data_IF_352239793287
#
_entry.id   IF_352239793287
#
_cell.length_a   1.000
_cell.length_b   1.000
_cell.length_c   1.000
_cell.angle_alpha   90.00
_cell.angle_beta   90.00
_cell.angle_gamma   90.00
#
_symmetry.space_group_name_H-M   'P 1'
#
loop_
_entity.id
_entity.type
_entity.pdbx_description
1 polymer ?
#
# COMPACT_ATOMS: atom_id res chain seq x y z
N UNK A 1 -27.17 22.91 -29.83
CA UNK A 1 -27.18 24.04 -28.76
C UNK A 1 -25.29 23.66 -28.13
N UNK A 2 -24.89 25.09 -28.70
CA UNK A 2 -23.57 24.91 -28.85
C UNK A 2 -23.17 25.26 -27.50
N UNK A 3 -22.06 24.61 -27.12
CA UNK A 3 -21.39 25.18 -25.57
C UNK A 3 -20.22 26.24 -25.70
N UNK A 4 -20.27 26.65 -24.50
CA UNK A 4 -19.04 27.81 -24.66
C UNK A 4 -17.91 27.78 -24.37
N UNK A 5 -16.95 28.14 -25.10
CA UNK A 5 -15.72 27.69 -24.36
C UNK A 5 -14.99 28.46 -23.26
N UNK A 6 -14.10 27.49 -22.69
CA UNK A 6 -14.16 27.57 -21.21
C UNK A 6 -12.72 28.55 -21.37
N UNK A 7 -12.86 29.75 -20.93
CA UNK A 7 -12.02 31.20 -20.37
C UNK A 7 -11.11 29.87 -19.33
N UNK A 8 -9.91 30.03 -19.86
CA UNK A 8 -8.01 30.30 -18.50
C UNK A 8 -8.53 31.14 -18.27
N UNK A 9 -9.01 31.36 -16.89
CA UNK A 9 -8.31 32.57 -15.72
C UNK A 9 -7.72 31.76 -14.34
N UNK A 10 -6.59 32.39 -13.91
CA UNK A 10 -6.48 32.24 -12.55
C UNK A 10 -5.37 31.07 -11.99
N UNK A 11 -4.28 30.51 -11.83
CA UNK A 11 -3.51 30.26 -11.33
C UNK A 11 -4.65 29.22 -9.93
N UNK A 12 -4.59 28.07 -10.50
CA UNK A 12 -4.54 27.06 -8.79
C UNK A 12 -4.15 25.90 -9.34
N UNK A 13 -2.84 25.98 -9.42
CA UNK A 13 -1.59 24.94 -8.71
C UNK A 13 -2.59 24.19 -7.73
N UNK A 14 -3.04 23.02 -7.20
CA UNK A 14 -3.28 22.12 -6.76
C UNK A 14 -1.95 21.16 -6.48
N UNK A 15 -0.80 22.05 -5.81
CA UNK A 15 0.13 21.10 -5.38
C UNK A 15 0.22 20.32 -4.05
N UNK A 16 -0.94 19.32 -4.22
CA UNK A 16 -0.50 17.79 -3.47
C UNK A 16 0.81 17.69 -3.46
N UNK A 17 1.95 18.10 -3.32
CA UNK A 17 3.21 17.75 -3.93
C UNK A 17 3.52 18.27 -1.92
N UNK A 18 4.03 18.05 -1.23
CA UNK A 18 5.25 18.19 0.04
C UNK A 18 3.94 17.78 1.41
N UNK A 19 3.91 16.36 1.96
CA UNK A 19 4.34 15.75 3.09
C UNK A 19 5.18 14.52 2.97
N UNK A 20 6.27 14.74 1.80
CA UNK A 20 7.18 13.78 2.10
C UNK A 20 8.74 14.52 2.16
N UNK A 21 8.70 16.01 2.41
CA UNK A 21 10.02 16.78 2.30
C UNK A 21 10.38 17.00 3.32
N UNK A 22 9.75 16.88 4.52
CA UNK A 22 10.04 17.27 5.90
C UNK A 22 10.74 15.86 7.00
N UNK A 23 10.98 15.20 7.08
CA UNK A 23 11.54 14.17 7.57
C UNK A 23 12.55 13.33 7.23
N UNK A 24 13.08 13.66 5.68
CA UNK A 24 14.11 13.28 5.42
C UNK A 24 15.69 13.96 5.92
N UNK A 25 15.76 13.82 7.59
CA UNK A 25 16.52 14.13 7.98
C UNK A 25 17.46 12.69 8.17
N UNK A 26 18.74 13.18 8.13
CA UNK A 26 19.70 11.37 7.90
C UNK A 26 19.42 10.70 8.84
N UNK A 27 18.54 9.61 8.99
CA UNK A 27 18.07 8.84 10.22
C UNK A 27 18.96 7.96 10.37
N UNK A 28 20.38 8.06 10.85
CA UNK A 28 21.24 7.73 11.66
C UNK A 28 20.97 5.83 12.20
N UNK A 29 19.42 5.32 11.94
CA UNK A 29 19.08 3.74 12.24
C UNK A 29 19.48 3.01 10.85
N UNK A 30 19.61 3.49 10.08
CA UNK A 30 19.99 2.57 8.63
C UNK A 30 21.25 3.35 8.33
N UNK A 31 22.32 3.06 8.82
CA UNK A 31 23.56 3.60 8.33
C UNK A 31 23.69 2.62 7.30
N UNK A 32 24.38 2.57 6.37
CA UNK A 32 25.05 1.99 5.14
C UNK A 32 25.83 0.79 5.66
N UNK A 33 26.50 0.77 6.76
CA UNK A 33 26.82 -0.08 8.07
C UNK A 33 26.37 -0.91 8.11
N UNK A 34 25.14 -1.13 8.48
CA UNK A 34 24.29 -2.24 8.97
C UNK A 34 24.63 -3.33 7.95
N UNK A 35 24.95 -3.06 6.92
CA UNK A 35 24.85 -3.92 5.93
C UNK A 35 25.95 -5.25 5.51
N UNK A 36 26.65 -5.26 6.87
CA UNK A 36 27.67 -6.73 6.35
C UNK A 36 26.54 -8.26 7.06
N UNK A 37 25.45 -7.98 7.79
CA UNK A 37 24.91 -9.72 8.65
C UNK A 37 23.68 -8.87 8.30
N UNK A 38 23.30 -8.06 8.48
CA UNK A 38 21.81 -7.71 8.38
C UNK A 38 20.77 -8.24 7.53
N UNK A 39 19.41 -8.40 7.87
CA UNK A 39 18.39 -9.13 7.36
C UNK A 39 17.70 -8.10 6.28
N UNK A 40 18.59 -6.35 5.98
CA UNK A 40 18.54 -5.20 5.02
C UNK A 40 19.27 -5.79 3.65
N UNK A 41 20.60 -6.85 3.70
CA UNK A 41 21.41 -6.58 3.24
C UNK A 41 21.15 -7.44 1.28
N UNK A 42 21.33 -6.28 0.99
CA UNK A 42 21.69 -7.03 -0.83
C UNK A 42 22.84 -7.38 -0.84
N UNK A 43 22.50 -8.75 -1.80
CA UNK A 43 23.90 -9.32 -2.64
C UNK A 43 23.64 -9.69 -4.18
N UNK A 44 25.20 -9.99 -4.37
CA UNK A 44 24.77 -10.38 -6.30
C UNK A 44 24.08 -11.56 -6.50
N UNK A 45 23.42 -12.28 -5.31
CA UNK A 45 23.12 -13.53 -5.94
C UNK A 45 21.42 -13.17 -5.19
N UNK A 46 21.13 -11.83 -4.63
CA UNK A 46 19.60 -11.40 -4.47
C UNK A 46 18.80 -11.63 -5.42
N UNK A 47 17.79 -12.14 -5.83
CA UNK A 47 17.32 -12.00 -7.05
C UNK A 47 16.66 -10.29 -7.64
N UNK A 48 16.66 -9.69 -8.41
CA UNK A 48 15.82 -8.72 -8.72
C UNK A 48 14.24 -8.59 -8.28
N UNK A 49 13.96 -7.69 -7.05
CA UNK A 49 12.16 -7.60 -6.81
C UNK A 49 11.64 -7.38 -8.25
N UNK A 50 11.38 -8.09 -9.36
CA UNK A 50 10.50 -8.21 -10.06
C UNK A 50 9.14 -7.96 -9.94
N UNK A 51 8.43 -7.10 -10.09
CA UNK A 51 6.87 -6.95 -9.42
C UNK A 51 6.28 -7.59 -10.72
N UNK A 52 5.32 -8.54 -11.13
CA UNK A 52 4.45 -8.71 -12.44
C UNK A 52 3.79 -7.53 -12.03
N UNK A 53 3.29 -6.50 -13.08
CA UNK A 53 2.67 -5.55 -13.70
C UNK A 53 1.19 -5.89 -13.42
N UNK A 54 0.81 -5.37 -13.14
CA UNK A 54 -1.23 -5.46 -13.03
C UNK A 54 -1.57 -4.98 -14.40
N UNK A 55 -0.62 -4.55 -15.13
CA UNK A 55 -0.75 -3.80 -16.52
C UNK A 55 -0.85 -5.02 -17.83
N UNK A 56 -1.72 -5.55 -18.33
CA UNK A 56 -1.65 -6.04 -19.52
C UNK A 56 -2.84 -7.07 -20.33
N UNK A 57 -3.50 -5.86 -19.92
CA UNK A 57 -5.19 -5.89 -20.52
C UNK A 57 -5.08 -5.31 -22.25
N UNK A 58 -5.42 -5.53 -22.74
CA UNK A 58 -5.25 -5.02 -24.49
C UNK A 58 -6.14 -3.47 -24.02
N UNK A 59 -5.48 -2.40 -24.45
CA UNK A 59 -6.13 -0.94 -24.41
C UNK A 59 -6.00 -0.38 -22.84
N UNK A 60 -5.23 -0.96 -22.01
CA UNK A 60 -5.78 -0.59 -21.13
C UNK A 60 -3.70 0.18 -20.90
N UNK A 61 -3.81 1.30 -20.67
CA UNK A 61 -2.44 2.20 -20.40
C UNK A 61 -1.71 2.57 -19.31
N UNK A 62 -2.70 2.65 -18.01
CA UNK A 62 -2.56 2.42 -16.63
C UNK A 62 -3.45 2.47 -15.83
N UNK A 63 -3.57 1.79 -14.46
CA UNK A 63 -4.35 1.63 -13.62
C UNK A 63 -3.83 2.70 -12.32
N UNK A 64 -4.80 3.23 -11.68
CA UNK A 64 -5.18 3.85 -10.48
C UNK A 64 -5.78 3.04 -9.41
N UNK A 65 -5.18 3.06 -8.63
CA UNK A 65 -5.70 2.86 -7.40
C UNK A 65 -5.66 3.51 -6.30
N UNK A 66 -6.77 4.14 -5.12
CA UNK A 66 -6.74 4.92 -4.33
C UNK A 66 -7.22 4.03 -3.02
N UNK A 67 -6.31 4.20 -1.73
CA UNK A 67 -5.74 3.46 -1.03
C UNK A 67 -5.29 4.50 0.34
N UNK A 68 -5.32 3.92 1.45
CA UNK A 68 -5.43 4.44 2.64
C UNK A 68 -4.72 3.70 3.84
N UNK A 69 -3.75 3.81 4.38
CA UNK A 69 -2.93 3.20 5.33
C UNK A 69 -3.50 3.31 6.77
N UNK A 70 -3.13 2.37 8.35
CA UNK A 70 -3.01 2.36 9.58
C UNK A 70 -4.56 2.01 10.34
N UNK A 71 -5.90 1.97 9.38
CA UNK A 71 -6.81 1.67 9.74
C UNK A 71 -6.78 0.71 11.03
N UNK A 72 -7.11 1.13 12.05
CA UNK A 72 -6.99 0.53 13.29
C UNK A 72 -8.54 0.56 14.13
N UNK A 73 -9.33 1.82 13.51
CA UNK A 73 -10.84 1.93 14.39
C UNK A 73 -11.47 2.39 13.16
N UNK A 74 -12.69 2.24 12.60
CA UNK A 74 -13.22 2.45 11.49
C UNK A 74 -13.90 3.85 11.67
N UNK A 75 -14.44 4.20 12.67
CA UNK A 75 -15.42 6.13 12.65
C UNK A 75 -14.39 6.78 12.02
N UNK A 76 -13.17 6.76 12.71
CA UNK A 76 -12.32 8.40 12.01
C UNK A 76 -12.60 8.23 10.09
N UNK A 77 -12.00 7.01 10.22
CA UNK A 77 -11.78 6.49 8.46
C UNK A 77 -13.08 6.71 7.43
N UNK A 78 -14.29 6.36 8.48
CA UNK A 78 -15.51 6.12 7.95
C UNK A 78 -15.89 7.75 7.39
N UNK A 79 -15.37 8.65 8.79
CA UNK A 79 -16.12 10.27 8.95
C UNK A 79 -15.31 10.81 7.26
N UNK A 80 -13.63 10.67 7.77
CA UNK A 80 -12.92 10.84 6.44
C UNK A 80 -12.81 10.85 5.06
N UNK A 81 -13.69 9.29 5.16
CA UNK A 81 -13.48 8.72 3.86
C UNK A 81 -15.50 8.81 3.26
N UNK A 82 -15.72 8.71 3.69
CA UNK A 82 -17.73 9.21 3.50
C UNK A 82 -17.65 10.08 2.22
N UNK A 83 -17.75 11.12 2.10
CA UNK A 83 -17.37 12.17 1.04
C UNK A 83 -16.62 11.46 -0.21
N UNK A 84 -15.47 10.81 -0.18
CA UNK A 84 -14.95 10.37 -1.04
C UNK A 84 -15.76 9.09 -1.83
N UNK A 85 -15.98 8.04 -0.66
CA UNK A 85 -16.81 7.00 -1.48
C UNK A 85 -18.14 7.61 -2.00
N UNK A 86 -18.82 8.35 -1.23
CA UNK A 86 -20.02 8.76 -2.25
C UNK A 86 -19.73 9.22 -3.18
N UNK A 87 -18.67 10.39 -3.84
CA UNK A 87 -18.49 10.73 -4.96
C UNK A 87 -17.79 9.45 -5.85
N UNK A 88 -17.06 8.70 -5.60
CA UNK A 88 -16.78 7.14 -6.01
C UNK A 88 -17.61 6.33 -6.47
N UNK A 89 -19.29 6.54 -6.11
CA UNK A 89 -20.15 5.74 -6.25
C UNK A 89 -20.75 6.11 -7.82
N UNK A 90 -21.24 8.10 -7.37
CA UNK A 90 -21.56 8.43 -8.70
C UNK A 90 -20.79 8.51 -9.75
N UNK A 91 -19.71 7.96 -9.84
CA UNK A 91 -18.64 7.68 -10.98
C UNK A 91 -18.85 6.38 -11.13
N UNK A 92 -18.99 5.67 -10.54
CA UNK A 92 -18.64 4.07 -10.89
C UNK A 92 -19.38 3.38 -10.37
N UNK A 93 -19.99 3.52 -9.51
CA UNK A 93 -21.76 2.77 -9.19
C UNK A 93 -21.05 2.00 -7.82
N UNK A 94 -19.66 2.12 -7.51
CA UNK A 94 -19.28 1.74 -6.62
C UNK A 94 -18.24 2.64 -5.76
N UNK A 95 -17.79 2.28 -4.73
CA UNK A 95 -16.51 3.01 -3.71
C UNK A 95 -15.31 1.94 -4.09
N UNK A 96 -14.59 1.79 -4.88
CA UNK A 96 -13.01 1.36 -4.94
C UNK A 96 -11.98 1.91 -4.26
N UNK A 97 -12.20 1.43 -3.11
CA UNK A 97 -10.71 2.37 -2.00
C UNK A 97 -10.59 0.67 -1.22
N UNK A 98 -9.01 0.82 -1.38
CA UNK A 98 -8.10 -0.25 -0.73
C UNK A 98 -7.76 -0.16 1.35
N UNK A 99 -8.27 -0.18 1.77
CA UNK A 99 -7.81 0.46 2.91
C UNK A 99 -6.82 -1.33 3.78
N UNK A 100 -5.57 -0.67 3.91
CA UNK A 100 -4.61 -1.27 4.70
C UNK A 100 -5.09 -1.35 6.12
N UNK A 101 -4.47 -2.53 7.07
CA UNK A 101 -5.23 -2.61 8.07
C UNK A 101 -4.19 -3.13 9.02
N UNK A 102 -3.95 -2.44 10.19
CA UNK A 102 -3.52 -3.04 11.38
C UNK A 102 -4.61 -4.05 12.34
N UNK A 103 -4.45 -4.31 13.74
CA UNK A 103 -4.84 -5.18 14.14
C UNK A 103 -6.58 -3.80 14.83
N UNK A 104 -7.42 -5.01 14.17
CA UNK A 104 -9.30 -4.09 14.17
C UNK A 104 -9.83 -5.52 14.70
N UNK A 105 -10.99 -5.10 15.37
CA UNK A 105 -12.22 -6.04 15.93
C UNK A 105 -13.01 -6.45 14.53
N UNK A 106 -12.95 -7.60 13.94
CA UNK A 106 -12.93 -8.74 12.93
C UNK A 106 -14.77 -8.19 12.68
N UNK A 107 -15.37 -8.63 14.27
CA UNK A 107 -17.16 -8.42 13.91
C UNK A 107 -17.91 -7.14 14.04
N UNK A 108 -16.88 -6.13 13.80
CA UNK A 108 -17.10 -4.76 13.23
C UNK A 108 -18.32 -4.47 12.42
N UNK A 109 -19.45 -4.28 12.31
CA UNK A 109 -20.47 -4.19 11.49
C UNK A 109 -20.03 -3.44 9.94
N UNK A 110 -19.26 -2.04 10.26
CA UNK A 110 -19.10 -1.35 9.52
C UNK A 110 -18.22 -2.02 7.97
N UNK A 111 -17.05 -3.47 8.00
CA UNK A 111 -16.79 -3.94 7.63
C UNK A 111 -17.48 -4.60 6.43
N UNK A 112 -18.71 -5.07 6.91
CA UNK A 112 -19.84 -5.43 6.10
C UNK A 112 -20.34 -4.72 5.34
N UNK A 113 -20.15 -3.42 5.99
CA UNK A 113 -20.95 -1.88 4.53
C UNK A 113 -20.43 -2.26 4.15
N UNK A 114 -18.84 -1.31 4.00
CA UNK A 114 -18.02 -1.41 3.16
C UNK A 114 -17.68 -2.47 2.21
N UNK A 115 -17.90 -3.76 2.93
CA UNK A 115 -17.49 -4.44 1.65
C UNK A 115 -18.76 -4.58 0.44
N UNK A 116 -19.96 -4.67 1.05
CA UNK A 116 -20.91 -4.46 -0.39
C UNK A 116 -20.93 -3.11 -0.96
N UNK A 117 -20.37 -1.68 -0.51
CA UNK A 117 -20.04 -0.71 -1.40
C UNK A 117 -18.61 -1.41 -2.24
N UNK A 118 -17.95 -2.05 -1.90
CA UNK A 118 -16.79 -2.41 -2.55
C UNK A 118 -15.46 -1.94 -2.39
N UNK A 119 -15.38 -1.43 -1.05
CA UNK A 119 -14.00 -1.35 -0.36
C UNK A 119 -13.37 -2.97 -0.53
N UNK A 120 -11.61 -2.84 -0.04
CA UNK A 120 -11.25 -3.80 0.12
C UNK A 120 -10.46 -3.97 1.20
N UNK A 121 -9.99 -4.40 2.66
CA UNK A 121 -9.45 -4.73 3.41
C UNK A 121 -7.77 -5.19 3.14
N UNK A 122 -6.90 -4.83 3.04
CA UNK A 122 -5.78 -5.55 2.81
C UNK A 122 -4.70 -5.20 4.16
N UNK A 123 -3.58 -6.20 4.25
CA UNK A 123 -2.87 -6.12 5.53
C UNK A 123 -1.56 -4.89 5.23
N UNK A 124 -1.66 -4.58 6.87
CA UNK A 124 -0.62 -3.28 7.07
C UNK A 124 0.00 -3.97 8.04
N UNK A 125 0.38 -5.05 8.71
CA UNK A 125 0.57 -5.33 9.81
C UNK A 125 -0.18 -5.39 11.16
N UNK A 126 0.04 -6.46 12.34
CA UNK A 126 -1.00 -6.15 13.02
C UNK A 126 -0.39 -4.83 14.35
N UNK A 127 0.99 -4.47 14.04
CA UNK A 127 1.59 -3.72 14.57
C UNK A 127 2.02 -2.56 14.16
N UNK A 128 2.29 -2.37 13.02
CA UNK A 128 2.70 -1.31 12.27
C UNK A 128 4.05 -1.16 12.97
N UNK A 129 5.18 -1.85 12.78
CA UNK A 129 6.38 -1.82 12.83
C UNK A 129 7.22 -1.30 11.84
N UNK A 130 8.01 -0.07 12.15
CA UNK A 130 8.59 0.57 11.34
C UNK A 130 10.60 0.49 12.32
N UNK A 131 11.65 -0.33 11.71
CA UNK A 131 11.22 -0.35 10.26
C UNK A 131 10.54 -2.23 10.66
N UNK A 132 9.89 -2.97 9.75
CA UNK A 132 9.35 -4.61 9.81
C UNK A 132 10.29 -5.15 10.43
N UNK A 133 11.45 -5.46 10.06
CA UNK A 133 12.69 -6.22 10.33
C UNK A 133 13.58 -6.08 11.94
N UNK A 134 12.83 -4.55 12.24
CA UNK A 134 14.07 -3.81 13.57
C UNK A 134 14.20 -5.36 14.54
N UNK A 135 15.74 -4.79 14.86
CA UNK A 135 16.48 -5.89 15.72
C UNK A 135 16.77 -6.86 14.98
N UNK A 136 16.65 -7.67 13.91
CA UNK A 136 16.87 -8.74 13.34
C UNK A 136 15.81 -9.82 13.72
N UNK A 137 14.96 -8.77 14.21
CA UNK A 137 13.74 -10.06 14.97
C UNK A 137 12.55 -10.62 13.47
N UNK A 138 13.61 -12.24 13.18
CA UNK A 138 12.42 -12.39 11.93
C UNK A 138 11.25 -13.16 12.32
N UNK A 139 10.98 -13.55 13.79
CA UNK A 139 10.19 -14.45 14.66
C UNK A 139 8.89 -12.88 14.50
N UNK A 140 8.67 -12.25 14.92
CA UNK A 140 8.39 -11.02 15.08
C UNK A 140 7.74 -10.46 14.20
N UNK A 141 8.83 -10.39 12.95
CA UNK A 141 8.14 -9.95 11.71
C UNK A 141 7.25 -10.94 11.14
N UNK A 142 7.80 -12.01 11.08
CA UNK A 142 6.42 -12.88 10.58
C UNK A 142 5.05 -12.99 11.45
N UNK A 143 5.35 -13.21 12.47
CA UNK A 143 4.53 -12.54 13.40
C UNK A 143 3.42 -11.49 13.24
N UNK A 144 3.24 -10.54 12.90
CA UNK A 144 2.59 -9.46 12.90
C UNK A 144 2.57 -9.55 11.32
N UNK A 145 3.04 -9.62 10.30
CA UNK A 145 3.04 -9.86 9.06
C UNK A 145 1.50 -11.35 8.66
N UNK A 146 1.37 -12.17 8.82
CA UNK A 146 0.85 -13.79 9.03
C UNK A 146 -0.28 -13.08 9.77
N UNK A 147 -0.19 -12.79 11.26
CA UNK A 147 -1.00 -12.46 12.06
C UNK A 147 -2.51 -11.55 11.45
N UNK A 148 -2.04 -10.39 10.85
CA UNK A 148 -2.62 -9.35 10.11
C UNK A 148 -3.36 -10.57 9.22
N UNK A 149 -2.78 -10.93 8.28
CA UNK A 149 -3.40 -12.00 6.92
C UNK A 149 -4.88 -13.19 7.87
N UNK A 150 -4.37 -13.36 8.52
CA UNK A 150 -5.06 -14.12 9.72
C UNK A 150 -6.42 -14.03 9.82
N UNK A 151 -5.71 -12.44 10.29
CA UNK A 151 -6.92 -11.56 11.42
C UNK A 151 -8.29 -10.80 9.90
N UNK A 152 -7.31 -10.95 9.23
CA UNK A 152 -8.73 -9.95 8.09
C UNK A 152 -9.04 -10.72 7.50
N UNK A 153 -9.10 -12.12 7.26
CA UNK A 153 -9.74 -13.54 7.08
C UNK A 153 -10.61 -13.61 7.98
N UNK A 154 -11.04 -13.40 8.80
CA UNK A 154 -11.72 -13.44 9.75
C UNK A 154 -13.15 -12.82 9.78
N UNK A 155 -12.77 -11.74 8.95
CA UNK A 155 -13.80 -11.09 8.87
C UNK A 155 -14.74 -11.28 7.87
N UNK A 156 -16.21 -11.73 7.60
CA UNK A 156 -16.67 -12.45 6.86
C UNK A 156 -17.08 -11.57 5.20
N UNK A 157 -16.85 -12.90 4.59
CA UNK A 157 -17.04 -12.54 3.11
C UNK A 157 -15.60 -11.56 2.66
N UNK A 158 -14.72 -11.38 3.64
CA UNK A 158 -13.13 -10.22 3.31
C UNK A 158 -12.11 -11.66 3.07
N UNK A 159 -11.37 -10.86 1.89
CA UNK A 159 -10.43 -11.95 1.74
C UNK A 159 -8.85 -10.79 1.37
N UNK A 160 -7.63 -10.60 1.84
CA UNK A 160 -6.61 -10.22 1.70
C UNK A 160 -5.80 -10.29 0.75
N UNK A 161 -5.98 -9.51 -0.46
CA UNK A 161 -4.65 -10.00 -1.26
C UNK A 161 -3.91 -8.98 -1.24
N UNK A 162 -3.61 -8.08 -1.06
CA UNK A 162 -2.30 -7.51 -0.50
C UNK A 162 -1.61 -6.65 0.57
N UNK A 163 -0.44 -6.40 0.31
CA UNK A 163 0.13 -6.05 1.38
C UNK A 163 1.11 -4.75 0.92
N UNK A 164 1.13 -4.04 2.31
CA UNK A 164 1.89 -3.01 2.49
C UNK A 164 2.58 -2.50 3.52
N UNK A 165 4.14 -2.37 2.99
CA UNK A 165 5.12 -2.21 4.02
C UNK A 165 4.65 -1.17 4.75
N UNK A 166 5.47 -1.09 6.47
CA UNK A 166 5.00 -0.33 7.02
C UNK A 166 6.25 0.84 6.84
N UNK A 167 5.92 2.17 6.25
CA UNK A 167 7.29 3.23 6.84
C UNK A 167 7.85 2.84 5.29
N UNK A 168 7.15 2.67 4.25
CA UNK A 168 7.87 2.05 2.87
C UNK A 168 8.97 3.14 2.46
N UNK A 169 8.15 4.27 2.51
CA UNK A 169 8.73 5.58 1.90
C UNK A 169 9.57 6.57 2.64
N UNK A 170 9.20 6.15 4.25
CA UNK A 170 9.86 7.35 5.13
C UNK A 170 11.14 6.92 5.67
N UNK A 171 11.66 5.98 5.64
CA UNK A 171 12.97 5.17 6.14
C UNK A 171 13.40 4.11 4.96
N UNK A 172 12.72 4.04 3.84
CA UNK A 172 13.28 2.65 3.05
C UNK A 172 13.45 1.47 3.87
N UNK A 173 12.18 1.18 4.44
CA UNK A 173 11.88 -0.30 5.62
C UNK A 173 11.69 -1.61 4.82
N UNK A 174 11.32 -1.84 2.67
CA UNK A 174 11.62 -2.71 2.64
C UNK A 174 12.86 -3.50 2.50
N UNK A 175 13.04 -4.90 2.83
CA UNK A 175 13.95 -5.93 2.94
C UNK A 175 13.61 -6.76 1.77
N UNK A 176 15.11 -7.07 1.13
CA UNK A 176 15.37 -8.31 0.12
C UNK A 176 14.25 -9.61 0.74
N UNK A 177 14.95 -9.82 1.99
CA UNK A 177 14.68 -11.00 2.71
C UNK A 177 13.65 -11.03 3.03
N UNK A 178 12.97 -10.14 3.59
CA UNK A 178 11.26 -10.08 3.78
C UNK A 178 10.53 -10.68 2.16
N UNK A 179 10.83 -9.47 1.42
CA UNK A 179 10.45 -10.56 0.27
C UNK A 179 10.73 -12.02 -0.24
N UNK A 180 12.19 -12.72 0.04
CA UNK A 180 12.36 -13.71 -0.23
C UNK A 180 11.55 -14.93 0.79
N UNK A 181 12.07 -14.75 1.97
CA UNK A 181 11.30 -15.63 3.53
C UNK A 181 10.69 -15.25 3.80
N UNK A 182 9.00 -14.36 3.67
CA UNK A 182 8.04 -13.86 4.56
C UNK A 182 7.18 -13.67 3.43
N UNK A 183 7.19 -12.96 2.77
CA UNK A 183 6.02 -12.34 1.28
C UNK A 183 5.36 -13.36 1.20
N UNK A 184 6.27 -14.23 -0.04
CA UNK A 184 5.87 -15.55 -0.44
C UNK A 184 5.01 -16.63 0.49
N UNK A 185 5.23 -16.83 1.65
CA UNK A 185 4.71 -17.82 2.46
C UNK A 185 3.12 -17.97 2.86
N UNK A 186 3.01 -19.09 3.12
CA UNK A 186 1.67 -18.73 3.13
C UNK A 186 1.56 -19.19 5.45
N UNK A 187 0.37 -18.47 5.79
CA UNK A 187 -0.05 -18.60 6.79
C UNK A 187 -0.24 -20.07 7.61
N UNK A 188 0.10 -19.86 9.34
CA UNK A 188 -0.89 -21.91 9.43
C UNK A 188 -2.38 -21.79 9.00
N UNK A 189 -3.38 -20.70 8.52
CA UNK A 189 -4.48 -21.62 8.02
C UNK A 189 -4.25 -21.87 6.50
N UNK A 190 -2.89 -21.43 5.72
CA UNK A 190 -2.82 -21.42 4.86
C UNK A 190 -3.42 -20.67 3.57
N UNK A 191 -3.69 -19.39 4.25
CA UNK A 191 -3.39 -18.30 3.42
C UNK A 191 -2.39 -17.22 3.10
N UNK A 192 -2.30 -16.77 1.87
CA UNK A 192 -1.22 -16.28 1.43
C UNK A 192 -1.50 -14.85 0.38
N UNK A 193 -0.54 -13.76 0.58
CA UNK A 193 -0.80 -12.74 -0.06
C UNK A 193 -0.79 -13.01 -1.69
N UNK A 194 -0.95 -12.26 -2.62
CA UNK A 194 -0.72 -11.97 -4.02
C UNK A 194 -0.27 -10.86 -4.64
N UNK A 195 -0.40 -9.86 -3.57
CA UNK A 195 0.14 -8.64 -4.04
C UNK A 195 0.73 -7.77 -2.82
N UNK A 196 2.00 -7.39 -3.17
CA UNK A 196 2.73 -5.97 -2.68
C UNK A 196 2.26 -4.76 -3.03
N UNK A 197 1.72 -4.18 -2.45
CA UNK A 197 2.16 -2.33 -3.03
C UNK A 197 3.05 -1.50 -2.50
N UNK A 198 3.94 -1.81 -2.43
CA UNK A 198 5.28 -1.43 -1.33
C UNK A 198 6.78 -0.96 -2.50
N UNK A 199 5.83 -1.33 -3.61
CA UNK A 199 6.74 -0.35 -4.55
C UNK A 199 6.29 0.64 -5.28
N UNK A 200 6.93 1.96 -5.23
CA UNK A 200 6.78 3.11 -5.98
C UNK A 200 7.62 3.08 -7.49
N UNK A 201 6.87 3.12 -8.40
CA UNK A 201 7.47 3.41 -9.64
C UNK A 201 7.36 4.60 -10.10
N UNK A 202 8.20 6.36 -9.18
CA UNK A 202 8.70 7.15 -9.62
C UNK A 202 8.97 7.38 -11.08
N UNK A 203 7.76 7.39 -12.10
CA UNK A 203 7.96 8.10 -13.55
C UNK A 203 8.54 9.46 -13.66
N UNK A 204 9.51 9.76 -13.75
CA UNK A 204 10.75 10.61 -14.29
C UNK A 204 10.11 11.39 -15.63
N UNK A 205 9.83 12.46 -15.54
CA UNK A 205 9.53 13.08 -17.27
C UNK A 205 11.02 12.79 -17.88
N UNK A 206 12.06 12.93 -17.60
CA UNK A 206 13.08 12.70 -18.10
C UNK A 206 13.20 10.97 -18.67
N UNK A 207 12.43 9.95 -18.04
CA UNK A 207 12.17 9.07 -18.70
C UNK A 207 12.28 8.28 -19.82
N UNK A 208 13.24 7.99 -20.82
CA UNK A 208 13.55 7.94 -21.92
C UNK A 208 12.10 6.91 -22.64
N UNK A 209 11.91 6.16 -21.79
CA UNK A 209 10.93 4.80 -21.89
C UNK A 209 9.47 5.41 -21.69
N UNK A 210 9.09 6.49 -21.57
CA UNK A 210 7.95 7.27 -21.17
C UNK A 210 7.24 7.54 -22.33
N UNK A 211 6.04 7.10 -22.92
CA UNK A 211 5.60 8.29 -24.22
C UNK A 211 6.21 9.64 -24.20
N UNK A 212 6.27 10.33 -25.42
CA UNK A 212 6.99 11.79 -25.40
C UNK A 212 5.85 12.67 -25.11
N UNK A 213 5.46 13.48 -23.99
CA UNK A 213 4.52 14.55 -23.83
C UNK A 213 3.08 15.04 -24.30
N UNK A 214 2.24 14.79 -23.82
CA UNK A 214 0.88 14.73 -23.97
C UNK A 214 0.37 16.51 -24.22
#
# INVERSE_FOLDING_TARGET
MVFPPFKRSGHLLWTCFLWAMGWGGWNPVCPLEAQSDGPFRVGLETPALTTPQWVGEKGVESVVILSIDDLRTPEKYESYLRPILNRLKQIDGRAPVSIFCNALEPSDPKFQAWLKEGLSLEVHTLSHPCPLLAKGDFDAAKATYYGGIDLLNRIPGNQAVAYRMPCCDSINSPSPRFYREIFPGNTPSGAGLVIDSSVMCLLSSKDPSLPGKW
#
